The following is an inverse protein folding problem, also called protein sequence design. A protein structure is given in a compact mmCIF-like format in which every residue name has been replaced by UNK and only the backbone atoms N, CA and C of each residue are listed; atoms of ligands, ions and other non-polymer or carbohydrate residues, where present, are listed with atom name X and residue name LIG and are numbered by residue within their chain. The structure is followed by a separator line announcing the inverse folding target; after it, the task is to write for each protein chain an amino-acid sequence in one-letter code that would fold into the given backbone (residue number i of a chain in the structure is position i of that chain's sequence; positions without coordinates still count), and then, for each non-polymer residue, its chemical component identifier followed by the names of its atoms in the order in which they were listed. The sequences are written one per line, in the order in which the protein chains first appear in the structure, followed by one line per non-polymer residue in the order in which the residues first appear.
data_IF_064285438542
#
_entry.id   IF_064285438542
#
_cell.length_a   1.000
_cell.length_b   1.000
_cell.length_c   1.000
_cell.angle_alpha   90.00
_cell.angle_beta   90.00
_cell.angle_gamma   90.00
#
_symmetry.space_group_name_H-M   'P 1'
#
loop_
_entity.id
_entity.type
_entity.pdbx_description
1 polymer ?
#
# COMPACT_ATOMS: atom_id res chain seq x y z
N UNK A 1 -31.55 -62.85 -51.65
CA UNK A 1 -30.67 -61.54 -51.73
C UNK A 1 -30.72 -60.68 -49.95
N UNK A 2 -29.63 -61.01 -49.60
CA UNK A 2 -29.13 -59.87 -48.58
C UNK A 2 -29.68 -59.16 -47.91
N UNK A 3 -29.35 -58.90 -46.19
CA UNK A 3 -28.97 -58.13 -45.55
C UNK A 3 -30.07 -56.13 -45.61
N UNK A 4 -30.45 -56.32 -44.19
CA UNK A 4 -30.84 -55.44 -44.01
C UNK A 4 -29.75 -54.25 -43.58
N UNK A 5 -29.90 -52.67 -43.90
CA UNK A 5 -29.00 -51.81 -42.89
C UNK A 5 -29.77 -51.03 -42.30
N UNK A 6 -29.60 -51.18 -40.66
CA UNK A 6 -29.68 -49.34 -40.15
C UNK A 6 -29.39 -48.87 -40.54
N UNK A 7 -30.03 -47.43 -40.84
CA UNK A 7 -29.34 -46.12 -40.82
C UNK A 7 -29.18 -45.54 -39.73
N UNK A 8 -28.00 -45.26 -38.96
CA UNK A 8 -27.71 -44.85 -38.18
C UNK A 8 -28.10 -43.37 -37.83
N UNK A 9 -28.63 -42.26 -38.02
CA UNK A 9 -28.91 -40.68 -37.78
C UNK A 9 -27.41 -40.40 -37.26
N UNK A 10 -26.60 -40.13 -37.05
CA UNK A 10 -25.87 -39.39 -36.51
C UNK A 10 -25.91 -37.86 -35.73
N UNK A 11 -26.45 -37.78 -34.92
CA UNK A 11 -26.29 -36.52 -33.65
C UNK A 11 -25.22 -35.41 -34.17
N UNK A 12 -24.91 -34.32 -34.82
CA UNK A 12 -24.10 -33.54 -34.95
C UNK A 12 -23.97 -33.05 -33.25
N UNK A 13 -22.73 -33.22 -32.52
CA UNK A 13 -22.32 -32.28 -31.32
C UNK A 13 -21.69 -30.98 -32.08
N UNK A 14 -22.23 -29.89 -31.76
CA UNK A 14 -21.67 -28.34 -32.24
C UNK A 14 -21.21 -28.68 -30.66
N UNK A 15 -19.65 -28.82 -30.77
CA UNK A 15 -19.02 -28.26 -30.06
C UNK A 15 -18.75 -26.72 -29.81
N UNK A 16 -19.18 -25.68 -29.28
CA UNK A 16 -19.07 -24.04 -28.82
C UNK A 16 -17.68 -24.25 -28.32
N UNK A 17 -16.57 -24.29 -28.96
CA UNK A 17 -15.22 -23.65 -27.83
C UNK A 17 -15.60 -22.21 -27.87
N UNK A 18 -16.35 -22.12 -26.86
CA UNK A 18 -16.39 -20.58 -26.22
C UNK A 18 -14.53 -20.57 -25.41
N UNK A 19 -13.67 -19.67 -26.76
CA UNK A 19 -12.36 -18.60 -26.55
C UNK A 19 -13.07 -17.61 -25.24
N UNK A 20 -12.69 -18.14 -24.13
CA UNK A 20 -12.29 -17.47 -22.66
C UNK A 20 -12.04 -16.42 -23.27
N UNK A 21 -11.37 -14.46 -23.75
CA UNK A 21 -10.62 -14.04 -23.43
C UNK A 21 -10.28 -13.81 -21.85
N UNK A 22 -9.10 -14.35 -21.48
CA UNK A 22 -8.50 -13.61 -20.62
C UNK A 22 -8.40 -11.96 -20.42
N UNK A 23 -9.33 -11.35 -19.67
CA UNK A 23 -8.96 -9.96 -18.97
C UNK A 23 -7.16 -9.84 -18.96
N UNK A 24 -6.27 -8.84 -19.65
CA UNK A 24 -5.18 -8.86 -19.47
C UNK A 24 -4.86 -8.66 -17.83
N UNK A 25 -4.36 -9.70 -17.47
CA UNK A 25 -3.88 -9.82 -15.48
C UNK A 25 -3.33 -8.53 -15.00
N UNK A 26 -3.73 -8.05 -14.49
CA UNK A 26 -3.36 -6.59 -13.78
C UNK A 26 -1.90 -6.60 -13.19
N UNK A 27 -0.75 -6.86 -14.43
CA UNK A 27 0.53 -7.17 -13.68
C UNK A 27 1.29 -6.08 -14.11
N UNK A 28 0.49 -4.96 -14.34
CA UNK A 28 1.07 -3.71 -15.79
C UNK A 28 1.40 -2.77 -14.20
N UNK A 29 0.64 -2.84 -13.20
CA UNK A 29 1.37 -1.60 -12.30
C UNK A 29 2.37 -2.03 -11.42
N UNK A 30 2.10 -3.35 -11.04
CA UNK A 30 2.86 -4.04 -9.78
C UNK A 30 4.79 -3.36 -10.31
N UNK A 31 4.79 -3.15 -11.56
CA UNK A 31 6.63 -3.15 -11.88
C UNK A 31 7.26 -1.64 -12.02
N UNK A 32 5.86 -0.86 -12.50
CA UNK A 32 6.55 0.45 -12.38
C UNK A 32 7.03 0.77 -10.64
N UNK A 33 5.72 0.51 -9.72
CA UNK A 33 5.86 0.72 -8.25
C UNK A 33 7.56 0.43 -7.64
N UNK A 34 8.48 -1.00 -8.32
CA UNK A 34 9.64 -1.40 -7.71
C UNK A 34 10.68 -0.35 -7.57
N UNK A 35 10.51 0.59 -8.61
CA UNK A 35 11.73 1.48 -9.25
C UNK A 35 12.50 2.63 -8.34
N UNK A 36 13.70 2.42 -8.10
CA UNK A 36 14.14 3.65 -7.28
C UNK A 36 13.77 4.83 -7.25
N UNK A 37 13.84 5.31 -6.14
CA UNK A 37 13.22 7.05 -6.45
C UNK A 37 14.08 7.84 -6.93
N UNK A 38 13.80 8.30 -8.14
CA UNK A 38 15.43 8.82 -8.63
C UNK A 38 14.70 10.51 -7.73
N UNK A 39 15.78 11.26 -7.68
CA UNK A 39 15.34 12.50 -6.56
C UNK A 39 16.57 13.55 -6.62
N UNK A 40 16.33 14.75 -6.49
CA UNK A 40 17.88 15.78 -6.59
C UNK A 40 19.02 14.95 -5.79
N UNK A 41 19.72 14.84 -6.32
CA UNK A 41 21.09 15.00 -5.71
C UNK A 41 21.46 13.29 -5.85
N UNK A 42 20.32 12.73 -7.20
CA UNK A 42 21.01 11.17 -7.26
C UNK A 42 21.48 12.17 -8.38
N UNK A 43 23.23 10.45 -9.00
CA UNK A 43 23.68 10.73 -9.93
C UNK A 43 23.56 9.43 -10.23
N UNK A 44 23.48 8.66 -11.59
CA UNK A 44 23.64 7.44 -11.95
C UNK A 44 23.00 7.73 -13.50
N UNK A 45 23.45 6.48 -14.13
CA UNK A 45 22.50 5.86 -15.36
C UNK A 45 20.70 5.94 -15.79
N UNK A 46 20.37 5.87 -14.44
CA UNK A 46 18.82 5.99 -14.62
C UNK A 46 18.21 7.30 -14.52
N UNK A 47 19.20 8.29 -14.22
CA UNK A 47 18.59 9.91 -14.49
C UNK A 47 19.24 9.67 -15.71
N UNK A 48 19.99 9.29 -16.04
CA UNK A 48 20.32 9.35 -18.23
C UNK A 48 19.14 9.05 -18.58
N UNK A 49 18.93 7.81 -18.15
CA UNK A 49 17.84 7.21 -18.97
C UNK A 49 16.12 7.99 -18.69
N UNK A 50 16.48 8.34 -17.32
CA UNK A 50 15.11 9.52 -16.79
C UNK A 50 14.70 10.78 -18.11
N UNK A 51 16.38 11.81 -18.15
CA UNK A 51 16.78 12.46 -19.04
C UNK A 51 16.09 12.53 -20.14
N UNK A 52 16.47 11.10 -21.29
CA UNK A 52 15.77 10.83 -22.23
C UNK A 52 14.27 10.82 -22.75
N UNK A 53 13.91 10.55 -21.31
CA UNK A 53 12.27 10.27 -21.46
C UNK A 53 12.11 11.55 -21.14
N UNK A 54 12.08 12.46 -20.36
CA UNK A 54 11.62 13.82 -20.00
C UNK A 54 12.03 14.41 -21.57
N UNK A 55 12.87 14.24 -22.38
CA UNK A 55 13.40 15.14 -23.89
C UNK A 55 12.20 14.30 -24.73
N UNK A 56 11.75 12.97 -24.05
CA UNK A 56 10.75 12.40 -25.15
C UNK A 56 9.38 12.88 -24.98
N UNK A 57 9.34 13.78 -24.00
CA UNK A 57 8.05 14.23 -23.60
C UNK A 57 8.25 15.68 -23.70
N UNK A 58 9.27 16.48 -24.06
CA UNK A 58 9.23 17.90 -25.02
C UNK A 58 10.06 19.00 -23.66
N UNK A 59 10.64 18.08 -22.94
CA UNK A 59 11.05 18.88 -21.83
C UNK A 59 12.63 19.11 -22.61
N UNK A 60 13.19 20.05 -22.49
CA UNK A 60 14.44 20.71 -23.23
C UNK A 60 15.80 20.63 -21.68
N UNK A 61 16.46 19.61 -21.41
CA UNK A 61 17.36 19.07 -20.28
C UNK A 61 18.19 18.76 -21.05
N UNK A 62 19.66 18.77 -20.29
CA UNK A 62 21.02 18.26 -20.58
C UNK A 62 20.47 16.89 -20.17
N UNK A 63 21.59 16.25 -20.92
CA UNK A 63 21.80 13.82 -20.57
C UNK A 63 23.28 14.06 -20.04
N UNK A 64 23.07 14.47 -18.68
CA UNK A 64 24.60 14.29 -17.58
C UNK A 64 24.47 13.27 -16.73
N UNK A 65 23.39 12.70 -16.53
CA UNK A 65 23.21 11.47 -15.49
C UNK A 65 22.74 12.38 -13.58
N UNK A 66 22.72 13.22 -14.11
CA UNK A 66 22.86 14.35 -12.74
C UNK A 66 21.17 15.01 -12.59
N UNK A 67 20.80 14.52 -11.41
CA UNK A 67 19.60 14.93 -11.48
C UNK A 67 19.24 16.48 -10.32
N UNK A 68 19.56 17.30 -10.96
CA UNK A 68 19.88 18.84 -10.67
C UNK A 68 18.80 19.53 -10.77
N UNK A 69 18.62 21.03 -10.35
CA UNK A 69 17.68 21.83 -10.22
C UNK A 69 16.99 21.58 -11.61
N UNK A 70 17.58 21.60 -12.70
CA UNK A 70 16.95 21.27 -14.53
C UNK A 70 15.96 20.64 -14.45
N UNK A 71 16.64 19.18 -14.13
CA UNK A 71 15.91 17.92 -14.00
C UNK A 71 15.28 17.98 -13.24
N UNK A 72 14.97 18.44 -11.84
CA UNK A 72 14.04 18.59 -11.41
C UNK A 72 12.56 19.28 -11.47
N UNK A 73 12.76 20.19 -12.49
CA UNK A 73 11.87 21.25 -12.75
C UNK A 73 11.25 20.70 -14.00
N UNK A 74 12.38 20.26 -14.80
CA UNK A 74 11.47 18.99 -15.75
C UNK A 74 10.05 18.09 -15.08
N UNK A 75 10.83 17.25 -14.62
CA UNK A 75 10.27 16.45 -13.53
C UNK A 75 8.74 17.05 -12.97
N UNK A 76 8.52 18.20 -12.92
CA UNK A 76 7.50 18.73 -12.15
C UNK A 76 6.46 19.21 -12.75
N UNK A 77 7.16 20.01 -14.14
CA UNK A 77 6.40 20.09 -15.65
C UNK A 77 5.72 18.57 -16.30
N UNK A 78 6.52 18.07 -16.05
CA UNK A 78 5.84 16.62 -16.63
C UNK A 78 4.47 16.42 -15.39
N UNK A 79 5.02 16.27 -13.79
CA UNK A 79 4.23 15.77 -13.44
C UNK A 79 2.68 17.17 -13.35
N UNK A 80 3.18 17.98 -13.53
CA UNK A 80 1.67 19.17 -13.87
C UNK A 80 1.01 18.69 -14.81
N UNK A 81 1.65 18.33 -16.31
CA UNK A 81 1.13 18.19 -17.13
C UNK A 81 0.51 16.47 -17.57
N UNK A 82 0.33 16.18 -16.46
CA UNK A 82 -0.14 14.68 -16.28
C UNK A 82 -1.07 14.75 -15.23
N UNK A 83 -1.51 15.81 -14.33
CA UNK A 83 -2.09 15.28 -13.55
C UNK A 83 -1.61 14.60 -11.99
N UNK A 84 -0.38 14.54 -12.29
CA UNK A 84 0.45 14.14 -10.91
C UNK A 84 1.07 15.25 -10.00
N UNK A 85 1.21 14.67 -8.61
CA UNK A 85 1.64 15.59 -7.42
C UNK A 85 2.93 16.08 -7.81
N UNK A 86 3.35 17.30 -8.01
CA UNK A 86 4.37 18.04 -8.39
C UNK A 86 5.46 18.34 -7.52
N UNK A 87 5.93 16.56 -6.96
CA UNK A 87 6.88 16.66 -5.93
C UNK A 87 8.31 16.64 -6.53
N UNK A 88 7.78 16.43 -7.74
CA UNK A 88 9.97 16.61 -8.49
C UNK A 88 10.48 15.44 -8.27
N UNK A 89 9.68 14.37 -7.98
CA UNK A 89 10.32 12.96 -7.33
C UNK A 89 9.90 11.95 -8.49
N UNK A 90 10.65 11.03 -9.36
CA UNK A 90 10.25 10.17 -10.21
C UNK A 90 9.96 9.10 -8.91
N UNK A 91 8.60 8.93 -8.59
CA UNK A 91 8.29 7.86 -7.84
C UNK A 91 7.35 6.48 -9.34
N UNK A 92 6.95 5.86 -8.66
CA UNK A 92 5.65 4.65 -9.33
C UNK A 92 4.91 5.59 -10.52
N UNK A 93 4.22 6.61 -10.02
CA UNK A 93 3.17 7.05 -10.85
C UNK A 93 3.84 7.99 -11.76
N UNK A 94 4.86 8.76 -11.40
CA UNK A 94 5.67 9.26 -12.56
C UNK A 94 6.37 8.60 -13.59
N UNK A 95 6.85 7.46 -13.26
CA UNK A 95 7.39 6.37 -13.95
C UNK A 95 6.27 5.72 -14.84
N UNK A 96 5.86 5.50 -14.00
CA UNK A 96 4.26 4.14 -15.23
C UNK A 96 3.90 5.71 -16.16
N UNK A 97 3.63 6.78 -15.89
CA UNK A 97 3.15 7.86 -16.94
C UNK A 97 4.35 8.20 -18.09
N UNK A 98 5.80 8.32 -17.58
CA UNK A 98 6.77 8.16 -18.50
C UNK A 98 6.99 6.93 -19.49
N UNK A 99 6.22 6.05 -19.12
CA UNK A 99 6.61 4.44 -19.40
C UNK A 99 5.52 4.27 -20.85
N UNK A 100 6.01 4.46 -22.19
CA UNK A 100 5.28 4.36 -23.28
C UNK A 100 6.16 2.85 -23.78
N UNK A 101 5.25 2.28 -24.47
CA UNK A 101 5.22 1.08 -24.88
C UNK A 101 6.40 1.45 -26.10
N UNK A 102 7.43 0.69 -25.76
CA UNK A 102 8.90 0.70 -27.04
C UNK A 102 9.11 -0.77 -27.48
N UNK A 103 9.17 -0.35 -28.64
CA UNK A 103 9.13 -2.03 -29.45
C UNK A 103 9.97 -2.11 -30.51
N UNK A 104 10.25 -3.14 -31.41
CA UNK A 104 10.94 -2.78 -32.80
C UNK A 104 10.40 -1.86 -33.73
N UNK A 105 11.13 -1.08 -34.50
CA UNK A 105 11.11 0.03 -35.00
C UNK A 105 10.70 0.99 -34.51
N UNK A 106 10.54 0.90 -33.53
CA UNK A 106 10.85 2.43 -32.52
C UNK A 106 12.04 3.26 -32.73
N UNK A 107 11.87 4.59 -32.86
CA UNK A 107 12.95 5.55 -32.72
C UNK A 107 12.71 6.83 -31.87
N UNK A 108 14.21 7.43 -31.63
CA UNK A 108 14.11 8.85 -30.78
C UNK A 108 14.77 8.59 -29.61
N UNK A 109 14.39 9.41 -28.14
CA UNK A 109 15.30 9.32 -26.95
C UNK A 109 14.62 8.38 -26.47
N UNK A 110 13.16 7.93 -25.82
CA UNK A 110 12.93 6.53 -25.63
C UNK A 110 13.47 5.51 -26.22
N UNK A 111 13.90 5.58 -27.24
CA UNK A 111 15.05 3.87 -27.46
C UNK A 111 16.00 4.07 -26.75
N UNK A 112 16.75 5.74 -26.95
CA UNK A 112 18.21 6.27 -26.10
C UNK A 112 17.61 5.98 -24.78
N UNK A 113 16.55 6.30 -24.30
CA UNK A 113 16.52 5.53 -23.14
C UNK A 113 16.97 4.23 -22.43
N UNK A 114 16.19 3.27 -23.34
CA UNK A 114 16.16 1.64 -23.53
C UNK A 114 17.47 1.41 -23.29
N UNK A 115 17.94 1.77 -24.33
CA UNK A 115 19.73 1.34 -24.79
C UNK A 115 20.42 2.38 -23.68
N UNK A 116 20.42 2.88 -22.88
CA UNK A 116 20.85 3.38 -21.92
C UNK A 116 20.88 2.65 -20.77
N UNK A 117 19.57 2.53 -20.55
CA UNK A 117 19.28 1.07 -18.89
C UNK A 117 19.40 -0.23 -19.43
N UNK A 118 19.83 -0.37 -20.77
CA UNK A 118 20.15 -1.76 -21.12
C UNK A 118 21.74 -2.37 -20.38
N UNK A 119 22.33 -0.88 -21.16
CA UNK A 119 23.93 -1.12 -21.02
C UNK A 119 24.34 -1.32 -19.08
N UNK A 120 23.15 -0.42 -18.43
CA UNK A 120 23.33 0.38 -17.39
C UNK A 120 23.14 -1.50 -16.22
N UNK A 121 22.44 -2.14 -17.10
CA UNK A 121 22.25 -3.68 -16.96
C UNK A 121 23.06 -4.92 -17.69
N UNK A 122 24.68 -4.51 -17.62
CA UNK A 122 25.03 -5.21 -18.33
C UNK A 122 24.90 -5.80 -20.00
N UNK A 123 23.96 -5.17 -20.30
CA UNK A 123 23.78 -5.59 -21.92
C UNK A 123 24.97 -4.97 -23.04
N UNK A 124 25.55 -5.36 -23.96
CA UNK A 124 25.97 -4.90 -24.90
C UNK A 124 25.20 -4.70 -26.12
N UNK A 125 24.61 -3.04 -26.28
CA UNK A 125 23.84 -2.35 -27.44
C UNK A 125 24.45 -0.83 -27.76
N UNK A 126 23.79 -0.57 -28.91
CA UNK A 126 24.55 1.05 -28.86
C UNK A 126 23.34 1.78 -28.51
N UNK A 127 23.68 3.06 -28.11
CA UNK A 127 22.68 4.29 -28.06
C UNK A 127 22.71 5.04 -29.05
N UNK A 128 22.03 4.51 -29.97
CA UNK A 128 21.62 4.97 -31.50
C UNK A 128 19.89 5.64 -31.55
N UNK A 129 19.01 5.01 -30.70
CA UNK A 129 18.30 6.23 -30.56
C UNK A 129 16.90 4.56 -31.91
N UNK A 130 17.76 3.83 -32.28
CA UNK A 130 16.80 3.31 -33.55
C UNK A 130 17.19 1.79 -32.45
N UNK A 131 15.78 1.34 -32.50
CA UNK A 131 15.12 -0.25 -32.32
C UNK A 131 15.18 -1.41 -33.16
N UNK A 132 16.42 -1.35 -33.69
CA UNK A 132 16.46 -2.48 -34.27
C UNK A 132 16.92 -3.84 -33.75
N UNK A 133 17.22 -4.96 -34.48
CA UNK A 133 17.93 -6.17 -34.43
C UNK A 133 18.94 -6.29 -32.84
N UNK A 134 19.28 -5.40 -32.76
CA UNK A 134 20.54 -5.31 -31.55
C UNK A 134 19.94 -5.20 -30.17
N UNK A 135 18.90 -3.94 -30.46
CA UNK A 135 17.90 -4.16 -29.55
C UNK A 135 17.14 -4.39 -28.85
N UNK A 136 16.91 -5.46 -29.87
CA UNK A 136 15.23 -6.45 -29.71
C UNK A 136 16.02 -7.56 -29.21
N UNK A 137 17.70 -8.03 -29.47
CA UNK A 137 18.19 -8.92 -28.78
C UNK A 137 18.46 -8.67 -26.90
N UNK A 138 18.97 -7.22 -27.14
CA UNK A 138 19.18 -6.84 -25.61
C UNK A 138 18.39 -7.14 -24.58
N UNK A 139 17.04 -6.35 -25.35
CA UNK A 139 15.43 -6.19 -24.36
C UNK A 139 14.86 -8.01 -23.77
N UNK A 140 15.60 -9.14 -25.00
CA UNK A 140 14.60 -10.28 -24.61
C UNK A 140 15.92 -10.65 -23.51
N UNK A 141 17.45 -10.31 -23.68
CA UNK A 141 18.23 -10.81 -23.16
C UNK A 141 18.09 -10.32 -21.40
N UNK A 142 17.19 -9.12 -21.19
CA UNK A 142 17.12 -8.58 -20.63
C UNK A 142 16.08 -9.53 -19.32
N UNK A 143 14.84 -9.06 -20.48
CA UNK A 143 13.79 -9.91 -20.08
C UNK A 143 13.85 -11.30 -19.75
N UNK A 144 14.93 -12.11 -19.81
CA UNK A 144 15.23 -13.17 -19.20
C UNK A 144 15.81 -12.83 -17.71
N UNK A 145 16.90 -12.22 -17.61
CA UNK A 145 17.94 -12.21 -16.53
C UNK A 145 16.83 -11.83 -15.42
N UNK A 146 15.92 -11.22 -15.54
CA UNK A 146 14.82 -10.13 -14.64
C UNK A 146 13.65 -11.40 -14.57
N UNK A 147 13.45 -12.87 -15.51
CA UNK A 147 12.48 -13.11 -15.24
C UNK A 147 11.07 -12.99 -15.67
N UNK A 148 11.08 -12.08 -16.67
CA UNK A 148 10.16 -11.49 -17.39
C UNK A 148 9.57 -12.26 -18.56
N UNK A 149 8.68 -11.59 -19.23
CA UNK A 149 8.13 -12.29 -20.58
C UNK A 149 9.57 -12.13 -21.51
N UNK A 150 10.07 -12.66 -22.47
CA UNK A 150 10.76 -12.60 -23.57
C UNK A 150 10.26 -12.11 -24.81
N UNK A 151 8.67 -11.57 -24.56
CA UNK A 151 8.66 -11.16 -25.99
C UNK A 151 9.09 -9.66 -26.49
N UNK A 152 9.83 -9.17 -26.07
CA UNK A 152 11.47 -8.24 -26.60
C UNK A 152 10.44 -6.51 -26.95
N UNK A 153 9.13 -6.74 -25.70
CA UNK A 153 8.68 -5.26 -25.61
C UNK A 153 9.13 -4.85 -24.86
N UNK A 154 9.12 -3.31 -24.68
CA UNK A 154 9.55 -2.96 -23.00
C UNK A 154 8.45 -2.28 -22.73
N UNK A 155 7.15 -2.91 -22.19
CA UNK A 155 6.00 -2.58 -21.64
C UNK A 155 6.43 -2.09 -19.97
N UNK A 156 4.88 -1.78 -19.44
CA UNK A 156 5.54 -1.19 -17.91
C UNK A 156 6.44 -1.89 -16.81
N UNK A 157 6.34 -3.65 -17.74
CA UNK A 157 7.17 -4.07 -16.68
C UNK A 157 8.52 -4.59 -16.87
N UNK A 158 9.36 -4.41 -18.29
CA UNK A 158 10.08 -4.16 -18.39
C UNK A 158 11.05 -3.12 -18.35
N UNK A 159 10.23 -1.60 -18.38
CA UNK A 159 10.39 -0.49 -17.92
C UNK A 159 10.90 -0.56 -16.70
N UNK A 160 9.67 -1.17 -15.80
CA UNK A 160 10.41 -1.13 -14.36
C UNK A 160 11.68 -1.75 -13.59
N UNK A 161 11.73 -2.61 -14.36
CA UNK A 161 12.86 -3.54 -14.10
C UNK A 161 14.14 -2.74 -14.66
N UNK A 162 14.03 -1.91 -15.55
CA UNK A 162 15.16 -1.52 -16.34
C UNK A 162 15.47 -0.04 -15.49
N UNK A 163 14.67 0.11 -14.33
CA UNK A 163 14.75 1.42 -13.47
C UNK A 163 15.06 0.86 -12.15
N UNK A 164 15.26 -0.75 -11.68
CA UNK A 164 15.91 -0.99 -11.19
C UNK A 164 14.85 -1.78 -9.96
N UNK A 165 13.47 -2.10 -10.39
CA UNK A 165 12.38 -2.62 -9.91
C UNK A 165 12.69 -4.12 -10.00
N UNK A 166 12.37 -5.23 -8.87
CA UNK A 166 13.21 -6.50 -8.69
C UNK A 166 11.76 -7.15 -8.50
N UNK A 167 11.35 -8.65 -9.57
CA UNK A 167 10.32 -9.25 -8.97
C UNK A 167 9.82 -9.48 -7.80
N UNK A 168 10.45 -9.42 -6.38
CA UNK A 168 10.44 -9.60 -4.86
C UNK A 168 9.95 -7.96 -4.07
N UNK A 169 9.89 -7.26 -4.82
CA UNK A 169 9.05 -5.92 -4.62
C UNK A 169 7.96 -5.57 -5.23
N UNK A 170 6.56 -6.11 -4.30
CA UNK A 170 5.19 -5.70 -4.46
C UNK A 170 4.87 -4.01 -4.95
N UNK A 171 4.51 -3.84 -5.59
CA UNK A 171 4.00 -2.59 -5.80
C UNK A 171 4.08 -1.62 -4.26
N UNK A 172 5.43 -0.55 -3.91
CA UNK A 172 4.90 0.57 -3.13
C UNK A 172 3.24 0.62 -3.09
N UNK A 173 2.73 0.70 -2.15
CA UNK A 173 1.21 1.14 -1.99
C UNK A 173 0.89 2.36 -3.23
N UNK A 174 -0.45 2.93 -3.27
CA UNK A 174 -0.16 4.27 -3.96
C UNK A 174 0.20 5.09 -2.81
N UNK A 175 0.59 6.12 -3.12
CA UNK A 175 0.99 7.55 -2.02
C UNK A 175 -0.56 7.39 -1.09
N UNK A 176 0.06 7.95 -0.06
CA UNK A 176 -0.95 8.06 1.23
C UNK A 176 -2.39 8.14 0.51
N UNK A 177 -3.40 7.81 0.60
CA UNK A 177 -4.46 8.83 -0.08
C UNK A 177 -4.85 9.45 1.24
N UNK A 178 -4.48 11.20 0.19
CA UNK A 178 -5.22 12.30 0.95
C UNK A 178 -6.16 12.14 1.92
N UNK A 179 -6.11 12.55 3.49
CA UNK A 179 -7.31 12.09 4.09
C UNK A 179 -8.16 12.71 3.66
N UNK A 180 -7.79 14.48 2.93
CA UNK A 180 -9.05 15.57 2.63
C UNK A 180 -8.31 16.33 3.85
N UNK A 181 -9.11 17.77 3.55
CA UNK A 181 -9.05 18.65 4.48
C UNK A 181 -9.86 17.89 5.75
N UNK A 182 -9.30 18.51 6.93
CA UNK A 182 -10.31 18.11 8.14
C UNK A 182 -12.07 18.45 7.94
N UNK A 183 -12.46 17.10 9.15
CA UNK A 183 -13.79 17.70 8.83
C UNK A 183 -14.44 17.92 10.05
N UNK A 184 -15.65 18.56 10.57
CA UNK A 184 -16.13 18.24 11.48
C UNK A 184 -16.69 17.30 12.37
N UNK A 185 -16.04 16.88 13.49
CA UNK A 185 -16.29 16.23 14.53
C UNK A 185 -15.02 15.30 13.71
N UNK A 186 -14.04 15.72 13.28
CA UNK A 186 -12.65 14.57 13.28
C UNK A 186 -12.14 15.62 14.78
N UNK A 187 -11.22 13.65 15.02
CA UNK A 187 -10.23 13.99 16.45
C UNK A 187 -8.95 14.91 16.46
N UNK A 188 -9.02 15.72 17.03
CA UNK A 188 -7.58 16.70 17.58
C UNK A 188 -6.97 15.68 18.18
N UNK A 189 -5.55 16.69 18.58
CA UNK A 189 -4.98 15.54 19.45
C UNK A 189 -5.07 16.10 21.04
N UNK A 190 -5.85 17.36 20.85
CA UNK A 190 -6.48 18.16 22.29
C UNK A 190 -7.77 16.84 22.41
N UNK A 191 -8.57 16.62 21.76
CA UNK A 191 -9.65 16.07 21.39
C UNK A 191 -8.93 14.29 22.43
N UNK A 192 -7.68 14.08 22.09
CA UNK A 192 -7.35 12.69 22.69
C UNK A 192 -6.82 12.49 24.05
N UNK A 193 -6.36 13.91 24.22
CA UNK A 193 -5.75 14.47 25.37
C UNK A 193 -6.40 14.46 26.56
N UNK A 194 -7.69 15.17 26.26
CA UNK A 194 -8.90 15.45 27.08
C UNK A 194 -9.92 13.80 27.69
N UNK A 195 -9.78 13.05 26.13
CA UNK A 195 -10.30 11.56 26.31
C UNK A 195 -9.21 10.96 26.95
N UNK A 196 -8.12 10.94 26.63
CA UNK A 196 -7.31 9.75 27.65
C UNK A 196 -5.82 10.45 28.01
N UNK A 197 -6.14 10.97 29.02
CA UNK A 197 -5.00 11.61 29.87
C UNK A 197 -3.82 10.94 30.46
N UNK A 198 -3.02 11.35 29.88
CA UNK A 198 -1.53 9.91 30.17
C UNK A 198 -1.30 9.35 29.16
N UNK A 199 -2.45 8.88 28.45
CA UNK A 199 -1.68 7.73 26.98
C UNK A 199 -2.38 8.01 25.54
N UNK A 200 -1.03 9.48 25.90
CA UNK A 200 -1.20 10.24 24.30
C UNK A 200 0.34 10.85 24.38
N UNK A 201 0.95 9.77 23.26
CA UNK A 201 1.87 9.79 22.86
C UNK A 201 3.06 11.09 22.93
N UNK A 202 3.81 11.48 23.82
CA UNK A 202 4.34 13.38 22.87
C UNK A 202 5.44 13.24 22.29
N UNK A 203 4.83 12.76 20.83
CA UNK A 203 5.76 12.92 19.50
C UNK A 203 5.17 13.38 18.19
N UNK A 204 5.49 14.12 17.96
CA UNK A 204 4.86 14.40 16.25
C UNK A 204 4.15 13.61 15.11
N UNK A 205 3.96 12.43 15.75
CA UNK A 205 3.86 11.53 15.03
C UNK A 205 2.24 11.30 15.36
N UNK A 206 1.50 11.68 16.43
CA UNK A 206 0.47 11.66 16.75
C UNK A 206 -0.47 12.71 16.01
N UNK A 207 0.46 13.48 15.36
CA UNK A 207 -0.79 14.50 14.98
C UNK A 207 -0.29 14.16 13.58
N UNK A 208 0.48 13.63 12.86
CA UNK A 208 0.90 13.70 11.44
C UNK A 208 -0.30 12.08 10.96
N UNK A 209 -0.55 11.26 12.05
CA UNK A 209 -1.19 9.91 11.80
C UNK A 209 -2.99 10.69 11.70
N UNK A 210 -3.40 11.49 12.57
CA UNK A 210 -4.78 11.66 13.04
C UNK A 210 -5.76 12.08 11.66
N UNK A 211 -5.11 12.58 10.84
CA UNK A 211 -5.80 12.93 9.55
C UNK A 211 -5.96 11.56 8.83
N UNK A 212 -5.19 10.59 9.08
CA UNK A 212 -5.51 9.50 8.00
C UNK A 212 -6.48 7.97 9.02
N UNK A 213 -6.11 8.91 10.55
CA UNK A 213 -7.08 7.77 11.22
C UNK A 213 -8.44 8.59 11.41
N UNK A 214 -8.89 9.56 11.04
CA UNK A 214 -9.75 9.91 11.14
C UNK A 214 -10.52 9.80 9.70
N UNK A 215 -9.71 10.02 8.67
CA UNK A 215 -10.42 9.37 7.19
C UNK A 215 -10.92 7.87 7.19
N UNK A 216 -9.53 7.23 8.22
CA UNK A 216 -10.22 5.43 8.23
C UNK A 216 -11.10 5.21 9.66
N UNK A 217 -11.68 5.72 10.21
CA UNK A 217 -12.58 5.68 11.26
C UNK A 217 -14.22 6.03 10.24
N UNK A 218 -14.14 7.00 9.44
CA UNK A 218 -15.53 7.26 8.88
C UNK A 218 -15.20 7.00 7.79
N UNK A 219 -14.07 5.93 7.19
CA UNK A 219 -14.47 5.14 6.07
C UNK A 219 -14.79 3.92 5.87
N UNK A 220 -14.91 2.97 7.61
CA UNK A 220 -15.26 2.29 8.21
C UNK A 220 -16.47 2.38 8.89
N UNK A 221 -17.22 3.45 8.94
CA UNK A 221 -18.36 3.64 9.93
C UNK A 221 -17.58 3.18 11.26
N UNK A 222 -17.23 3.44 12.21
CA UNK A 222 -16.59 3.78 13.39
C UNK A 222 -16.89 4.87 14.19
N UNK A 223 -17.24 5.89 12.75
CA UNK A 223 -18.10 7.55 13.64
C UNK A 223 -19.12 7.43 13.39
N UNK A 224 -19.53 6.20 13.10
CA UNK A 224 -21.46 6.31 12.73
C UNK A 224 -22.21 6.87 14.20
N UNK A 225 -21.69 5.66 15.81
CA UNK A 225 -22.12 6.22 16.91
C UNK A 225 -20.70 6.98 18.01
N UNK A 226 -21.46 7.20 19.26
CA UNK A 226 -20.08 8.05 19.50
C UNK A 226 -19.80 6.67 20.53
N UNK A 227 -20.04 5.61 20.56
CA UNK A 227 -19.60 4.34 21.59
C UNK A 227 -18.45 3.74 20.58
N UNK A 228 -18.92 3.48 18.94
CA UNK A 228 -17.95 2.89 18.34
C UNK A 228 -17.06 4.10 18.45
N UNK A 229 -17.08 4.93 18.29
CA UNK A 229 -15.88 6.03 18.15
C UNK A 229 -14.80 5.95 19.39
N UNK A 230 -15.57 6.46 20.46
CA UNK A 230 -14.83 6.16 22.01
C UNK A 230 -14.15 4.11 21.94
N UNK A 231 -14.96 3.70 21.65
CA UNK A 231 -14.53 2.23 22.33
C UNK A 231 -13.03 2.08 20.78
N UNK A 232 -12.94 2.45 19.90
CA UNK A 232 -12.07 2.18 18.97
C UNK A 232 -10.78 3.17 19.35
N UNK A 233 -11.14 3.79 20.49
CA UNK A 233 -10.20 5.06 20.40
C UNK A 233 -9.41 4.47 22.14
N UNK A 234 -10.09 4.07 22.56
CA UNK A 234 -9.58 3.53 23.78
C UNK A 234 -8.53 2.43 23.68
N UNK A 235 -8.99 1.60 22.94
CA UNK A 235 -8.04 0.51 22.35
C UNK A 235 -7.23 0.99 22.17
N UNK A 236 -7.20 1.74 21.12
CA UNK A 236 -6.05 2.28 20.01
C UNK A 236 -4.71 3.17 21.32
N UNK A 237 -5.42 4.04 22.18
CA UNK A 237 -4.69 4.55 23.59
C UNK A 237 -4.11 3.17 24.70
N UNK A 238 -4.66 2.11 24.66
CA UNK A 238 -3.79 1.21 25.55
C UNK A 238 -2.86 0.47 24.59
N UNK A 239 -2.68 0.34 22.98
CA UNK A 239 -2.33 -0.40 22.34
C UNK A 239 -1.15 0.23 21.92
N UNK A 240 -0.79 1.63 21.57
CA UNK A 240 -0.07 2.40 20.58
C UNK A 240 0.34 3.95 21.55
N UNK A 241 -0.90 4.02 22.79
CA UNK A 241 -0.94 5.73 22.90
C UNK A 241 -1.02 6.41 21.92
N UNK A 242 -1.83 6.10 20.42
CA UNK A 242 -1.94 7.00 18.98
C UNK A 242 -0.50 7.28 18.48
N UNK A 243 1.00 6.80 18.65
CA UNK A 243 1.98 6.23 17.89
C UNK A 243 1.53 5.67 16.50
N UNK A 244 1.58 5.89 15.40
CA UNK A 244 1.19 4.75 14.14
C UNK A 244 2.43 4.19 13.87
N UNK A 245 4.04 4.70 14.64
CA UNK A 245 5.07 4.42 14.33
C UNK A 245 5.41 3.31 14.80
N UNK A 246 4.77 3.01 16.73
CA UNK A 246 5.37 2.57 17.81
C UNK A 246 5.53 1.25 17.23
N UNK A 247 6.46 0.63 17.64
CA UNK A 247 7.05 -0.85 17.35
C UNK A 247 7.59 -1.38 18.75
N UNK A 248 7.16 -2.47 19.42
CA UNK A 248 7.68 -3.21 20.35
C UNK A 248 9.44 -2.51 21.23
N UNK A 249 9.37 -2.17 21.71
CA UNK A 249 10.90 -2.44 22.22
C UNK A 249 11.11 -3.43 23.07
N UNK A 250 12.24 -4.03 22.19
CA UNK A 250 12.98 -5.08 23.53
C UNK A 250 13.32 -6.61 23.18
N UNK A 251 13.16 -6.52 21.63
CA UNK A 251 13.44 -8.12 21.03
C UNK A 251 13.10 -7.53 19.89
N UNK A 252 14.71 -7.47 18.63
CA UNK A 252 15.35 -7.94 17.72
C UNK A 252 16.19 -9.54 17.85
N UNK A 253 15.04 -10.49 16.87
CA UNK A 253 14.77 -10.17 15.62
C UNK A 253 13.55 -11.39 15.22
N UNK A 254 12.25 -10.30 15.81
CA UNK A 254 11.13 -10.84 14.90
C UNK A 254 10.38 -10.23 13.84
N UNK A 255 11.06 -10.76 13.11
CA UNK A 255 10.26 -9.67 11.75
C UNK A 255 8.61 -9.04 11.57
N UNK A 256 7.79 -10.32 12.24
CA UNK A 256 6.87 -9.90 12.20
C UNK A 256 6.43 -9.13 13.97
N UNK A 257 7.09 -8.65 14.41
CA UNK A 257 6.65 -8.25 15.83
C UNK A 257 5.45 -7.07 16.18
N UNK A 258 5.68 -6.39 17.21
CA UNK A 258 4.19 -5.72 17.30
C UNK A 258 4.72 -4.27 16.46
N UNK A 259 3.44 -3.61 16.03
CA UNK A 259 3.43 -2.55 15.03
C UNK A 259 2.48 -1.73 15.14
N UNK A 260 2.29 -0.56 14.96
CA UNK A 260 1.25 0.64 14.47
C UNK A 260 0.12 0.71 15.44
N UNK A 261 -0.35 1.34 15.15
CA UNK A 261 -2.01 1.51 15.74
C UNK A 261 -2.38 0.49 17.18
N UNK A 262 -2.30 -0.44 15.84
CA UNK A 262 -2.96 -1.69 16.82
C UNK A 262 -2.28 -2.77 17.45
N UNK A 263 -1.17 -2.06 17.50
CA UNK A 263 0.57 -3.45 17.95
C UNK A 263 0.19 -5.07 16.91
N UNK A 264 0.19 -4.79 15.39
CA UNK A 264 -0.26 -5.97 14.97
C UNK A 264 0.80 -7.13 15.32
N UNK A 265 0.43 -8.50 15.35
CA UNK A 265 1.79 -9.32 15.73
C UNK A 265 1.51 -10.30 15.03
N UNK A 266 2.63 -10.95 14.76
CA UNK A 266 2.86 -12.13 13.73
C UNK A 266 2.39 -12.24 12.68
N UNK A 267 3.24 -13.92 12.08
CA UNK A 267 3.52 -14.17 10.27
C UNK A 267 1.47 -13.66 10.04
N UNK A 268 1.07 -14.23 10.52
CA UNK A 268 -0.45 -14.82 10.00
C UNK A 268 -1.08 -13.39 9.74
N UNK A 269 -0.46 -12.62 11.08
CA UNK A 269 -1.71 -11.41 10.85
C UNK A 269 -0.97 -9.96 10.39
N UNK A 270 0.01 -10.13 10.12
CA UNK A 270 0.72 -9.61 8.49
C UNK A 270 0.15 -9.90 7.10
N UNK A 271 0.27 -10.94 7.30
CA UNK A 271 -0.49 -11.74 5.88
C UNK A 271 -1.93 -11.37 5.84
N UNK A 272 -2.62 -11.64 6.82
CA UNK A 272 -3.95 -11.11 6.59
C UNK A 272 -4.58 -9.81 6.11
N UNK A 273 -3.78 -9.04 7.26
CA UNK A 273 -3.86 -7.55 7.34
C UNK A 273 -3.48 -7.24 5.77
N UNK A 274 -2.63 -7.76 5.05
CA UNK A 274 -1.90 -7.48 3.78
C UNK A 274 -2.97 -7.82 3.05
N UNK A 275 -3.63 -9.00 2.85
CA UNK A 275 -4.71 -8.96 1.87
C UNK A 275 -5.54 -7.96 2.09
N UNK A 276 -6.34 -8.17 3.20
CA UNK A 276 -7.53 -7.07 3.87
C UNK A 276 -7.26 -5.53 3.61
N UNK A 277 -5.78 -5.44 3.45
CA UNK A 277 -6.00 -3.56 2.92
C UNK A 277 -5.27 -3.38 1.79
N UNK A 278 -4.91 -4.52 0.84
CA UNK A 278 -4.54 -4.95 -0.51
C UNK A 278 -3.14 -4.55 -0.96
N UNK A 279 -2.05 -4.54 0.83
CA UNK A 279 -0.80 -4.21 0.47
C UNK A 279 -0.25 -5.56 0.82
N UNK A 280 1.49 -5.67 0.73
CA UNK A 280 2.23 -6.53 0.59
C UNK A 280 2.71 -6.13 2.11
N UNK A 281 3.20 -6.74 3.29
CA UNK A 281 3.73 -6.64 4.47
C UNK A 281 3.80 -7.97 4.96
N UNK A 282 5.02 -9.12 4.06
CA UNK A 282 5.31 -9.99 4.07
C UNK A 282 6.88 -9.69 4.03
N UNK A 283 7.58 -10.44 4.75
CA UNK A 283 9.29 -10.31 4.36
C UNK A 283 9.87 -9.22 4.98
N UNK A 284 10.43 -8.28 4.01
CA UNK A 284 11.05 -7.01 4.71
C UNK A 284 9.88 -5.94 4.12
N UNK A 285 8.65 -6.25 3.61
CA UNK A 285 7.89 -5.54 3.62
C UNK A 285 6.98 -4.52 4.72
N UNK A 286 7.11 -5.94 5.71
CA UNK A 286 6.76 -5.70 7.31
C UNK A 286 6.67 -4.13 7.85
N UNK A 287 7.93 -3.63 7.90
CA UNK A 287 7.86 -2.27 8.22
C UNK A 287 6.82 -1.06 7.53
N UNK A 288 5.77 -1.65 6.85
CA UNK A 288 4.78 -0.89 6.14
C UNK A 288 3.84 -0.97 7.30
N UNK A 289 3.37 -1.86 8.20
CA UNK A 289 2.89 -2.26 9.27
C UNK A 289 2.39 -0.40 10.36
N UNK A 290 3.97 0.39 9.95
CA UNK A 290 4.09 1.17 10.83
C UNK A 290 4.57 2.54 10.29
N UNK A 291 3.95 2.65 9.08
CA UNK A 291 4.01 3.95 7.91
C UNK A 291 2.19 4.21 7.66
N UNK A 292 2.43 6.02 7.17
CA UNK A 292 1.34 5.89 6.91
C UNK A 292 1.28 5.61 5.23
N UNK A 293 0.06 5.43 4.70
CA UNK A 293 -1.51 5.09 5.56
C UNK A 293 -1.74 4.20 6.10
N UNK A 294 -1.07 3.16 5.88
CA UNK A 294 -0.95 1.69 6.36
C UNK A 294 -1.51 1.50 7.60
N UNK A 295 -0.64 1.93 8.73
CA UNK A 295 -1.06 1.83 10.21
C UNK A 295 -2.35 2.05 11.08
N UNK A 296 -3.01 3.30 10.55
CA UNK A 296 -4.43 3.31 10.62
C UNK A 296 -5.58 2.73 9.38
N UNK A 297 -5.05 1.73 8.68
CA UNK A 297 -5.60 1.09 7.45
C UNK A 297 -5.74 -0.50 8.42
N UNK A 298 -4.72 -0.47 8.68
CA UNK A 298 -4.49 -1.82 9.37
C UNK A 298 -5.77 -1.65 10.65
N UNK A 299 -5.38 -0.83 11.50
CA UNK A 299 -6.46 -0.65 12.89
C UNK A 299 -7.64 -0.93 11.82
N UNK A 300 -8.22 -0.33 11.64
CA UNK A 300 -9.20 0.04 11.28
C UNK A 300 -9.67 -1.29 10.18
N UNK A 301 -9.40 -2.55 9.55
CA UNK A 301 -9.28 -3.60 8.74
C UNK A 301 -9.25 -4.28 10.32
N UNK A 302 -8.17 -4.78 10.95
CA UNK A 302 -8.13 -5.38 12.45
C UNK A 302 -9.65 -5.17 12.84
N UNK A 303 -10.22 -3.83 13.82
CA UNK A 303 -11.34 -3.19 13.65
C UNK A 303 -12.72 -3.98 13.20
N UNK A 304 -13.01 -3.94 12.37
CA UNK A 304 -13.75 -3.94 11.35
C UNK A 304 -14.23 -5.22 10.30
N UNK A 305 -13.08 -5.76 9.87
CA UNK A 305 -12.88 -6.97 9.23
C UNK A 305 -12.44 -8.44 10.08
N UNK A 306 -11.38 -8.28 10.61
CA UNK A 306 -10.63 -8.85 11.16
C UNK A 306 -11.42 -9.71 12.79
N UNK A 307 -12.18 -8.42 13.38
CA UNK A 307 -12.93 -8.37 14.29
C UNK A 307 -14.37 -8.23 14.00
N UNK A 308 -15.10 -8.59 13.21
CA UNK A 308 -16.41 -8.26 12.67
C UNK A 308 -17.24 -7.70 13.55
N UNK A 309 -17.63 -8.00 15.12
CA UNK A 309 -18.17 -7.80 16.22
C UNK A 309 -17.97 -6.58 16.70
N UNK A 310 -16.26 -5.74 16.58
CA UNK A 310 -16.38 -4.97 17.62
C UNK A 310 -17.19 -3.81 17.05
N UNK A 311 -17.67 -3.29 16.06
CA UNK A 311 -19.07 -2.43 16.04
C UNK A 311 -20.23 -2.94 16.61
N UNK A 312 -20.25 -3.93 17.05
CA UNK A 312 -21.45 -4.45 17.54
C UNK A 312 -21.39 -4.56 19.15
N UNK A 313 -20.00 -4.94 19.35
CA UNK A 313 -20.05 -4.77 20.78
C UNK A 313 -19.69 -3.53 21.30
N UNK A 314 -19.35 -2.54 21.17
CA UNK A 314 -19.08 -1.12 20.81
C UNK A 314 -20.67 -0.48 21.48
N UNK A 315 -21.66 -1.12 20.01
CA UNK A 315 -23.04 -0.37 20.14
C UNK A 315 -24.15 -1.05 21.55
N UNK A 316 -23.32 -2.00 22.24
CA UNK A 316 -24.02 -2.60 23.16
C UNK A 316 -23.05 -2.17 24.74
N UNK A 317 -22.33 -1.24 24.72
CA UNK A 317 -21.76 -1.13 25.74
C UNK A 317 -20.12 -2.11 26.62
N UNK A 318 -20.12 -3.43 25.54
CA UNK A 318 -19.53 -4.28 25.92
C UNK A 318 -18.23 -4.31 26.06
N UNK A 319 -17.38 -3.69 26.38
CA UNK A 319 -15.60 -3.15 26.69
C UNK A 319 -14.78 -4.79 26.71
N UNK A 320 -15.45 -5.36 27.87
CA UNK A 320 -15.25 -7.32 27.68
C UNK A 320 -15.20 -7.87 26.42
N UNK A 321 -16.18 -7.37 25.84
CA UNK A 321 -16.08 -8.38 24.44
C UNK A 321 -15.20 -7.61 23.26
N UNK A 322 -15.21 -6.85 23.69
CA UNK A 322 -13.75 -5.92 22.65
C UNK A 322 -11.99 -6.34 23.60
N UNK A 323 -12.48 -6.11 24.62
CA UNK A 323 -10.79 -6.64 25.17
C UNK A 323 -10.35 -8.28 24.47
N UNK A 324 -11.60 -8.92 24.25
CA UNK A 324 -11.27 -10.25 24.48
C UNK A 324 -10.94 -10.50 22.72
N UNK A 325 -11.14 -9.67 22.29
CA UNK A 325 -11.25 -9.53 20.12
C UNK A 325 -9.95 -8.74 19.97
N UNK A 326 -8.98 -8.07 20.92
CA UNK A 326 -8.08 -7.57 20.72
C UNK A 326 -6.90 -7.83 21.71
N UNK A 327 -6.94 -8.62 22.89
CA UNK A 327 -6.42 -9.32 23.79
C UNK A 327 -5.39 -10.47 23.95
N UNK A 328 -4.29 -10.82 23.84
CA UNK A 328 -3.85 -12.11 23.45
C UNK A 328 -4.20 -12.71 24.77
N UNK A 329 -4.21 -12.62 26.15
CA UNK A 329 -4.78 -13.44 27.19
C UNK A 329 -6.06 -13.39 26.97
N UNK A 330 -6.58 -15.02 26.79
CA UNK A 330 -7.73 -15.21 26.67
C UNK A 330 -8.50 -15.74 28.01
N UNK A 331 -7.46 -15.67 29.21
CA UNK A 331 -8.18 -16.04 30.62
C UNK A 331 -8.29 -14.83 31.64
N UNK A 332 -9.29 -15.52 32.36
CA UNK A 332 -9.45 -14.33 33.56
C UNK A 332 -8.53 -13.94 34.36
N UNK A 333 -7.93 -13.90 34.53
CA UNK A 333 -6.85 -13.38 35.15
C UNK A 333 -6.88 -12.13 35.95
N UNK A 334 -6.53 -11.94 37.04
CA UNK A 334 -6.38 -10.67 38.18
C UNK A 334 -5.58 -9.82 36.77
N UNK A 335 -4.66 -10.09 35.95
CA UNK A 335 -3.69 -8.66 35.41
C UNK A 335 -4.90 -8.73 33.85
N UNK A 336 -5.77 -9.73 33.57
CA UNK A 336 -6.23 -9.50 32.27
C UNK A 336 -7.66 -8.43 32.82
N UNK A 337 -8.01 -8.80 33.94
CA UNK A 337 -9.37 -7.71 34.26
C UNK A 337 -8.80 -6.75 35.09
N UNK A 338 -7.54 -6.32 35.28
CA UNK A 338 -7.03 -4.83 35.33
C UNK A 338 -7.20 -4.55 34.21
N UNK A 339 -6.69 -4.42 33.10
CA UNK A 339 -6.84 -3.74 32.29
C UNK A 339 -7.85 -3.95 31.34
N UNK A 340 -8.70 -4.71 31.54
CA UNK A 340 -10.28 -4.81 30.87
C UNK A 340 -10.42 -3.56 31.57
N UNK A 341 -10.42 -3.62 33.16
CA UNK A 341 -10.81 -2.02 33.72
C UNK A 341 -10.33 -1.33 33.31
N UNK A 342 -9.07 -0.80 33.07
CA UNK A 342 -8.19 -0.20 32.59
C UNK A 342 -8.77 0.64 31.14
N UNK A 343 -9.18 -0.06 29.84
CA UNK A 343 -9.82 0.00 28.80
C UNK A 343 -10.78 0.32 28.91
N UNK A 344 -11.94 -0.30 29.98
CA UNK A 344 -13.44 0.49 30.28
C UNK A 344 -13.60 1.87 30.79
N UNK A 345 -12.45 2.12 31.57
CA UNK A 345 -12.29 3.90 32.30
C UNK A 345 -12.46 4.40 31.03
N UNK A 346 -11.07 4.35 30.42
CA UNK A 346 -10.40 5.09 28.64
C UNK A 346 -12.35 5.19 28.06
N UNK A 347 -12.70 4.25 27.77
CA UNK A 347 -13.82 3.86 27.02
C UNK A 347 -15.15 5.16 27.83
N UNK A 348 -15.67 4.70 28.85
CA UNK A 348 -16.18 5.85 29.35
C UNK A 348 -16.10 7.31 29.37
N UNK A 349 -14.67 7.70 29.76
CA UNK A 349 -14.31 8.94 29.62
C UNK A 349 -14.52 9.71 27.54
N UNK A 350 -13.94 8.46 26.87
CA UNK A 350 -14.08 9.23 25.74
C UNK A 350 -15.19 8.92 24.99
N UNK A 351 -16.24 7.88 25.64
CA UNK A 351 -17.72 8.82 25.39
C UNK A 351 -18.47 8.88 26.13
N UNK A 352 -18.25 9.99 27.08
CA UNK A 352 -18.88 11.15 28.15
C UNK A 352 -17.84 12.54 27.02
N UNK A 353 -17.02 12.43 26.82
CA UNK A 353 -16.36 13.48 25.95
C UNK A 353 -17.16 13.75 24.68
N UNK A 354 -17.60 13.00 23.66
CA UNK A 354 -17.66 12.79 22.37
C UNK A 354 -19.46 12.87 22.74
N UNK A 355 -20.35 12.38 23.58
CA UNK A 355 -21.95 12.27 23.24
C UNK A 355 -22.34 13.33 24.20
N UNK A 356 -21.45 13.91 25.43
CA UNK A 356 -21.86 14.53 26.00
C UNK A 356 -22.59 13.81 27.46
N UNK A 357 -23.27 12.58 27.44
CA UNK A 357 -23.84 11.86 28.58
C UNK A 357 -22.41 10.63 29.33
N UNK A 358 -23.23 10.83 30.19
CA UNK A 358 -22.07 9.32 31.09
C UNK A 358 -22.82 7.99 30.10
N UNK A 359 -21.74 6.69 29.93
CA UNK A 359 -21.51 5.49 29.99
C UNK A 359 -22.84 4.98 30.93
N UNK A 360 -23.72 4.00 29.85
CA UNK A 360 -24.98 3.26 31.01
C UNK A 360 -24.15 2.26 32.18
N UNK A 361 -24.63 2.43 33.14
CA UNK A 361 -24.50 1.90 34.52
C UNK A 361 -24.24 0.06 34.32
N UNK A 362 -25.38 -0.32 33.07
CA UNK A 362 -24.89 -1.68 32.64
C UNK A 362 -24.05 -1.88 31.66
N UNK A 363 -22.65 -1.27 31.24
CA UNK A 363 -21.45 -1.21 30.64
C UNK A 363 -20.34 -2.02 31.00
N UNK A 364 -20.54 -3.51 30.30
CA UNK A 364 -19.74 -4.74 30.36
C UNK A 364 -18.02 -4.22 30.16
N UNK A 365 -17.84 -4.64 31.30
CA UNK A 365 -15.87 -3.92 31.57
C UNK A 365 -15.24 -5.21 31.14
N UNK A 366 -15.97 -6.40 31.85
CA UNK A 366 -15.08 -7.72 31.72
C UNK A 366 -15.74 -8.54 30.90
N UNK A 367 -14.14 -9.46 30.36
CA UNK A 367 -14.27 -10.05 29.34
C UNK A 367 -15.03 -11.33 29.70
N UNK A 368 -15.64 -11.95 28.90
CA UNK A 368 -16.87 -12.94 29.15
C UNK A 368 -15.60 -14.35 29.82
#
# INVERSE_FOLDING_TARGET
MFEGKKKIVAATIAVLATVGVAAPVGISAAYAASAPVLKEGTRSNRVSGLQYLLRANGFNIEIDGSFGPATKSAVKGFQARNGLVQDGIVGPKTLAKLSVVTRYGTEGNRVRAVQTLLRNSGQSVSVDGSFGPRTLGAVKAFQKSKGLAQDGVVGPQTWGALFGATKDSTPPPPPPVDPGPPKAGDITRGDLEKMFPGKVADTSRVEQGLPYLNAEMRKRGITSTPQRKAAFLATLAHESTFDYAIGERGYDPLRYRGRGYIQITGPYNYEAAGKGIGVDLMGDNQVRASQLPYSPQIAGWYWTQARPNSNAAADQFNMGLISKYVGYDNTSTARARAEDGARCESFKRAYKYLSGKDAPSSTKCNRP
#
